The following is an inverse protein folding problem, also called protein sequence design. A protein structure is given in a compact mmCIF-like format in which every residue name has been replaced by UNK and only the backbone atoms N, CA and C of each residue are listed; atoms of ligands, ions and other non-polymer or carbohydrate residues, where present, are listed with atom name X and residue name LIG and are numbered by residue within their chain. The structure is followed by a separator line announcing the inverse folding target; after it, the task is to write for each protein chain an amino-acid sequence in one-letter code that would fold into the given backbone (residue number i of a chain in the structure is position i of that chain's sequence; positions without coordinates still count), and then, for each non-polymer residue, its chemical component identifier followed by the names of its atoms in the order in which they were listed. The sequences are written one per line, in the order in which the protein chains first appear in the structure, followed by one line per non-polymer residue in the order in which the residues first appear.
data_IF_908259226910
#
_entry.id   IF_908259226910
#
_cell.length_a   1.000
_cell.length_b   1.000
_cell.length_c   1.000
_cell.angle_alpha   90.00
_cell.angle_beta   90.00
_cell.angle_gamma   90.00
#
_symmetry.space_group_name_H-M   'P 1'
#
loop_
_entity.id
_entity.type
_entity.pdbx_description
1 polymer ?
#
# COMPACT_ATOMS: atom_id res chain seq x y z
N UNK A 1 12.00 7.35 -28.54
CA UNK A 1 11.19 7.29 -27.99
C UNK A 1 10.92 6.00 -27.01
N UNK A 2 11.46 6.50 -25.67
CA UNK A 2 11.68 5.18 -24.73
C UNK A 2 11.46 6.01 -23.27
N UNK A 3 10.06 6.14 -22.83
CA UNK A 3 9.40 5.91 -21.49
C UNK A 3 7.74 5.91 -21.13
N UNK A 4 7.37 4.90 -22.15
CA UNK A 4 6.26 4.27 -21.13
C UNK A 4 6.32 3.70 -19.66
N UNK A 5 7.18 2.96 -19.47
CA UNK A 5 7.09 2.45 -18.24
C UNK A 5 7.22 3.38 -16.93
N UNK A 6 7.61 4.63 -17.26
CA UNK A 6 7.73 5.56 -15.77
C UNK A 6 5.97 6.09 -15.75
N UNK A 7 5.35 5.39 -16.85
CA UNK A 7 3.69 6.19 -16.54
C UNK A 7 3.12 5.28 -16.20
N UNK A 8 2.99 3.71 -16.65
CA UNK A 8 2.17 2.55 -16.66
C UNK A 8 2.79 1.88 -14.69
N UNK A 9 4.39 2.76 -14.21
CA UNK A 9 4.05 2.50 -12.54
C UNK A 9 3.48 3.54 -11.59
N UNK A 10 3.41 4.79 -13.06
CA UNK A 10 2.48 5.86 -11.85
C UNK A 10 1.01 5.84 -11.60
N UNK A 11 0.35 4.63 -12.08
CA UNK A 11 -1.01 4.31 -12.16
C UNK A 11 -1.55 3.45 -11.38
N UNK A 12 -0.42 3.09 -10.24
CA UNK A 12 -0.54 2.39 -8.97
C UNK A 12 0.24 3.26 -7.47
N UNK A 13 -1.34 2.80 -6.82
CA UNK A 13 -0.65 3.56 -5.60
C UNK A 13 -0.62 2.08 -4.77
N UNK A 14 0.40 2.44 -4.11
CA UNK A 14 0.56 1.30 -2.88
C UNK A 14 0.41 1.86 -1.55
N UNK A 15 -0.29 0.77 -0.75
CA UNK A 15 -0.75 0.71 0.26
C UNK A 15 -0.09 -0.13 1.40
N UNK A 16 0.58 0.82 1.95
CA UNK A 16 0.99 -0.08 3.86
C UNK A 16 0.42 -0.56 4.50
N UNK A 17 -0.39 -1.17 4.90
CA UNK A 17 -1.33 -1.34 6.09
C UNK A 17 -0.45 -2.52 7.31
N UNK A 18 -0.21 -1.76 8.19
CA UNK A 18 0.50 -1.56 9.10
C UNK A 18 -1.06 -2.78 10.58
N UNK A 19 -0.83 -3.96 10.20
CA UNK A 19 -2.12 -5.14 11.34
C UNK A 19 -1.66 -5.39 12.42
N UNK A 20 -2.17 -5.54 13.52
CA UNK A 20 -1.62 -5.64 14.89
C UNK A 20 -1.38 -7.44 14.68
N UNK A 21 -0.20 -7.93 15.27
CA UNK A 21 0.44 -9.16 14.83
C UNK A 21 -0.60 -10.38 15.99
N UNK A 22 -1.59 -10.01 16.72
CA UNK A 22 -2.21 -10.77 17.59
C UNK A 22 -3.27 -10.34 17.40
N UNK A 23 -3.76 -10.02 16.05
CA UNK A 23 -5.23 -9.92 15.07
C UNK A 23 -5.45 -11.04 14.88
N UNK A 24 -6.97 -11.42 14.51
CA UNK A 24 -7.53 -12.50 13.23
C UNK A 24 -7.14 -11.91 11.68
N UNK A 25 -6.27 -10.40 11.43
CA UNK A 25 -6.15 -10.35 10.33
C UNK A 25 -4.50 -11.04 9.77
N UNK A 26 -3.59 -10.86 11.18
CA UNK A 26 -2.31 -11.59 11.11
C UNK A 26 -2.80 -12.79 10.15
N UNK A 27 -3.65 -14.02 10.70
CA UNK A 27 -3.77 -15.35 10.09
C UNK A 27 -4.55 -15.50 8.95
N UNK A 28 -5.40 -14.53 8.59
CA UNK A 28 -6.66 -14.47 8.10
C UNK A 28 -6.68 -13.21 7.13
N UNK A 29 -5.21 -12.86 6.15
CA UNK A 29 -5.05 -11.70 5.34
C UNK A 29 -6.27 -11.50 4.05
N UNK A 30 -7.27 -12.31 4.18
CA UNK A 30 -7.80 -11.91 3.40
C UNK A 30 -9.60 -10.98 3.59
N UNK A 31 -9.39 -10.79 5.05
CA UNK A 31 -9.88 -9.73 5.55
C UNK A 31 -9.41 -7.90 5.37
N UNK A 32 -8.11 -8.07 4.58
CA UNK A 32 -7.73 -6.73 4.30
C UNK A 32 -7.86 -6.53 2.80
N UNK A 33 -8.96 -7.24 2.10
CA UNK A 33 -9.62 -7.16 0.13
C UNK A 33 -10.61 -7.16 0.89
N UNK A 34 -10.56 -5.67 1.27
CA UNK A 34 -12.31 -5.26 1.43
C UNK A 34 -12.35 -4.59 -0.01
N UNK A 35 -12.06 -4.67 -0.66
CA UNK A 35 -12.43 -3.72 -1.99
C UNK A 35 -12.26 -4.61 -3.35
N UNK A 36 -12.59 -4.84 -4.67
CA UNK A 36 -12.08 -5.40 -5.53
C UNK A 36 -10.95 -4.97 -6.17
N UNK A 37 -11.04 -3.15 -5.96
CA UNK A 37 -9.56 -3.06 -6.47
C UNK A 37 -8.43 -2.98 -6.09
N UNK A 38 -8.77 -3.13 -4.60
CA UNK A 38 -7.50 -3.89 -3.94
C UNK A 38 -6.77 -4.84 -4.11
N UNK A 39 -5.15 -4.94 -5.03
CA UNK A 39 -4.66 -6.40 -5.42
C UNK A 39 -3.66 -6.28 -4.04
N UNK A 40 -3.82 -7.33 -3.16
CA UNK A 40 -2.57 -7.78 -2.27
C UNK A 40 -1.34 -7.96 -3.08
N UNK A 41 -0.24 -7.24 -2.68
CA UNK A 41 0.98 -7.74 -3.47
C UNK A 41 1.89 -8.68 -2.56
N UNK A 42 1.60 -8.42 -0.94
CA UNK A 42 1.93 -9.35 -0.09
C UNK A 42 2.59 -8.72 1.09
N UNK A 43 3.75 -9.00 1.66
CA UNK A 43 4.34 -8.26 2.68
C UNK A 43 5.33 -7.63 2.38
N UNK A 44 5.76 -6.61 3.05
CA UNK A 44 6.73 -5.78 3.42
C UNK A 44 7.97 -5.94 4.11
N UNK A 45 8.83 -6.99 2.88
CA UNK A 45 9.97 -7.43 3.23
C UNK A 45 10.14 -8.37 4.67
N UNK A 46 10.79 -7.92 5.62
CA UNK A 46 10.71 -9.19 6.66
C UNK A 46 9.72 -8.95 7.61
N UNK A 47 8.88 -7.92 7.61
CA UNK A 47 7.67 -7.37 8.31
C UNK A 47 6.42 -8.03 8.25
N UNK A 48 5.99 -8.77 9.08
CA UNK A 48 4.70 -10.09 8.92
C UNK A 48 3.80 -9.26 9.39
N UNK A 49 3.75 -8.12 9.91
CA UNK A 49 2.65 -7.39 10.05
C UNK A 49 2.46 -6.30 9.39
N UNK A 50 3.12 -5.81 8.25
CA UNK A 50 3.03 -5.07 7.60
C UNK A 50 2.40 -6.05 5.95
N UNK A 51 1.03 -5.63 5.74
CA UNK A 51 0.49 -6.32 4.38
C UNK A 51 0.72 -4.51 3.44
N UNK A 52 1.59 -5.24 2.21
CA UNK A 52 1.37 -4.39 0.90
C UNK A 52 0.24 -4.58 0.49
N UNK A 53 -0.60 -3.36 -0.65
CA UNK A 53 -1.32 -3.38 -0.90
C UNK A 53 -1.24 -2.68 -2.29
N UNK A 54 -1.87 -2.80 -3.58
CA UNK A 54 -1.80 -2.25 -4.70
C UNK A 54 -3.13 -1.78 -5.13
N UNK A 55 -3.26 -0.59 -5.55
CA UNK A 55 -4.80 0.07 -5.64
C UNK A 55 -4.46 0.92 -7.20
N UNK A 56 -5.69 0.63 -8.66
CA UNK A 56 -5.24 1.86 -9.47
C UNK A 56 -5.48 2.91 -8.80
N UNK A 57 -4.84 3.68 -9.31
CA UNK A 57 -4.80 5.39 -9.13
C UNK A 57 -6.06 6.55 -9.16
N UNK A 58 -6.30 5.92 -10.81
CA UNK A 58 -7.91 6.32 -11.49
C UNK A 58 -8.81 5.67 -10.35
N UNK A 59 -9.09 4.93 -10.11
CA UNK A 59 -10.31 4.73 -9.30
C UNK A 59 -10.02 4.74 -7.69
N UNK A 60 -8.83 4.70 -7.07
CA UNK A 60 -8.20 5.03 -5.72
C UNK A 60 -8.65 6.66 -5.30
N UNK A 61 -8.54 7.67 -5.99
CA UNK A 61 -8.77 8.94 -6.01
C UNK A 61 -10.10 9.21 -5.53
N UNK A 62 -11.34 8.08 -6.02
CA UNK A 62 -13.06 8.37 -5.60
C UNK A 62 -12.97 7.17 -4.36
N UNK A 63 -12.37 5.94 -4.33
CA UNK A 63 -12.57 5.03 -3.47
C UNK A 63 -11.41 5.19 -2.42
N UNK A 64 -10.74 5.96 -2.04
CA UNK A 64 -9.87 6.26 -0.96
C UNK A 64 -10.68 6.51 0.65
N UNK A 65 -11.67 7.08 0.34
CA UNK A 65 -12.11 7.47 1.74
C UNK A 65 -12.92 5.99 2.11
N UNK A 66 -13.79 5.61 1.29
CA UNK A 66 -14.32 4.58 1.72
C UNK A 66 -13.43 3.33 1.87
N UNK A 67 -12.20 2.84 1.35
CA UNK A 67 -11.46 1.71 1.40
C UNK A 67 -10.42 2.26 2.67
N UNK A 68 -10.04 3.45 3.09
CA UNK A 68 -9.45 4.15 4.69
C UNK A 68 -10.56 4.01 5.78
N UNK A 69 -12.04 3.99 5.14
CA UNK A 69 -12.46 3.81 6.16
C UNK A 69 -12.88 2.42 6.75
N UNK A 70 -12.89 1.52 5.38
CA UNK A 70 -13.02 -0.07 5.35
C UNK A 70 -12.01 -0.21 6.52
N UNK A 71 -10.80 -0.29 6.01
CA UNK A 71 -9.31 -0.50 6.67
C UNK A 71 -9.64 0.18 8.09
N UNK A 72 -10.16 1.36 8.61
CA UNK A 72 -9.95 1.92 9.96
C UNK A 72 -11.23 1.09 10.19
N UNK A 73 -11.68 0.40 9.89
CA UNK A 73 -13.08 -0.21 10.92
C UNK A 73 -12.39 -1.80 10.95
N UNK A 74 -12.01 -2.34 10.23
CA UNK A 74 -11.05 -3.97 10.52
C UNK A 74 -10.57 -3.69 12.23
N UNK A 75 -10.55 -4.34 13.03
CA UNK A 75 -10.28 -4.65 14.09
C UNK A 75 -9.10 -5.42 13.65
N UNK A 76 -7.94 -5.02 14.27
CA UNK A 76 -6.50 -5.05 13.85
C UNK A 76 -5.83 -4.27 13.00
N UNK A 77 -6.48 -3.27 12.17
CA UNK A 77 -5.59 -2.38 12.05
C UNK A 77 -5.12 -1.30 12.60
N UNK A 78 -3.70 -1.42 12.90
CA UNK A 78 -2.77 -0.37 13.58
C UNK A 78 -2.69 1.24 12.78
N UNK A 79 -1.87 0.76 11.48
CA UNK A 79 -1.68 1.93 10.76
C UNK A 79 -2.22 1.77 9.13
N UNK A 80 -2.66 2.48 8.54
CA UNK A 80 -2.44 2.53 7.20
C UNK A 80 -1.87 3.80 6.56
N UNK A 81 -0.91 3.50 5.75
CA UNK A 81 0.22 3.89 5.35
C UNK A 81 0.14 4.01 3.82
N UNK A 82 0.02 5.61 2.81
CA UNK A 82 -0.73 5.55 1.45
C UNK A 82 0.61 5.81 1.12
N UNK A 83 1.71 5.08 0.35
CA UNK A 83 2.61 5.32 -0.65
C UNK A 83 2.12 5.67 -1.69
N UNK A 84 1.51 6.87 -2.00
CA UNK A 84 1.25 7.60 -3.60
C UNK A 84 2.76 7.37 -3.79
N UNK A 85 2.99 7.21 -4.90
CA UNK A 85 4.37 6.29 -6.40
C UNK A 85 5.59 7.41 -5.85
N UNK A 86 6.16 6.35 -5.63
CA UNK A 86 7.86 6.79 -5.19
C UNK A 86 8.04 8.06 -5.32
N UNK A 87 8.06 9.32 -4.68
CA UNK A 87 8.44 10.41 -4.42
C UNK A 87 10.37 9.90 -4.59
N UNK A 88 10.44 9.81 -5.85
CA UNK A 88 11.97 9.59 -5.93
C UNK A 88 12.57 9.46 -4.67
N UNK A 89 13.37 8.48 -4.30
CA UNK A 89 14.26 8.50 -2.86
C UNK A 89 15.37 9.53 -3.73
N UNK A 90 15.78 10.71 -3.85
CA UNK A 90 16.64 11.39 -4.01
C UNK A 90 17.96 10.86 -3.41
N UNK A 91 18.46 10.13 -4.08
CA UNK A 91 19.89 9.40 -3.51
C UNK A 91 20.24 11.16 -2.16
N UNK A 92 20.63 10.85 -1.05
CA UNK A 92 21.36 11.86 -0.51
C UNK A 92 22.65 10.88 -0.65
N UNK A 93 23.28 10.53 -1.84
CA UNK A 93 24.56 10.28 -1.71
C UNK A 93 25.19 11.92 -2.07
N UNK A 94 25.23 12.44 -0.98
CA UNK A 94 26.89 13.27 -0.92
C UNK A 94 27.34 13.16 -0.22
N UNK A 95 28.02 12.03 0.07
CA UNK A 95 29.55 11.49 0.63
C UNK A 95 30.12 11.85 -0.50
N UNK A 96 31.46 12.25 0.41
CA UNK A 96 32.60 12.40 -0.06
C UNK A 96 33.26 13.55 -1.24
N UNK A 97 33.84 14.50 -1.11
CA UNK A 97 34.80 14.99 -1.70
C UNK A 97 35.66 16.27 -0.92
#
# INVERSE_FOLDING_TARGET
MTTTLAQEHADKIFIAVTISPTSALNSDPDGLVVHPLITRLGRVGELQDVQLLGVPRDSWAHSQDDVMRSLSQLQGVLRVDVQDVPRLRTKRGGDEL
#
